data_IF_342012581046
#
_entry.id   IF_342012581046
#
_cell.length_a   1.000
_cell.length_b   1.000
_cell.length_c   1.000
_cell.angle_alpha   90.00
_cell.angle_beta   90.00
_cell.angle_gamma   90.00
#
_symmetry.space_group_name_H-M   'P 1'
#
loop_
_entity.id
_entity.type
_entity.pdbx_description
1 polymer ?
#
# COMPACT_ATOMS: atom_id res chain seq x y z
N UNK A 1 -14.60 -36.23 -42.25
CA UNK A 1 -14.10 -34.65 -42.20
C UNK A 1 -14.52 -34.24 -41.04
N UNK A 2 -14.11 -33.92 -39.44
CA UNK A 2 -13.71 -33.58 -38.52
C UNK A 2 -13.78 -32.16 -38.12
N UNK A 3 -14.42 -31.08 -37.87
CA UNK A 3 -14.43 -29.80 -37.59
C UNK A 3 -13.38 -29.29 -36.78
N UNK A 4 -12.25 -28.72 -37.14
CA UNK A 4 -11.16 -28.05 -36.05
C UNK A 4 -11.86 -26.59 -35.59
N UNK A 5 -12.82 -26.31 -34.60
CA UNK A 5 -13.33 -24.98 -34.69
C UNK A 5 -13.89 -25.40 -32.86
N UNK A 6 -12.99 -25.70 -31.94
CA UNK A 6 -14.20 -25.29 -30.44
C UNK A 6 -12.54 -25.05 -29.75
N UNK A 7 -11.73 -23.60 -29.84
CA UNK A 7 -10.59 -23.00 -29.50
C UNK A 7 -10.71 -21.60 -29.44
N UNK A 8 -12.17 -20.76 -28.91
CA UNK A 8 -12.29 -19.68 -28.64
C UNK A 8 -13.62 -19.72 -28.00
N UNK A 9 -13.74 -19.57 -26.74
CA UNK A 9 -14.82 -18.26 -25.67
C UNK A 9 -14.64 -19.20 -24.70
N UNK A 10 -13.83 -18.82 -23.70
CA UNK A 10 -13.93 -19.29 -21.88
C UNK A 10 -13.83 -17.39 -22.42
N UNK A 11 -14.87 -16.61 -22.00
CA UNK A 11 -15.18 -15.29 -21.58
C UNK A 11 -14.47 -15.44 -20.19
N UNK A 12 -13.80 -14.67 -20.10
CA UNK A 12 -12.93 -13.70 -19.07
C UNK A 12 -14.42 -13.31 -18.17
N UNK A 13 -13.77 -13.49 -16.72
CA UNK A 13 -14.85 -13.33 -15.76
C UNK A 13 -15.14 -11.91 -15.87
N UNK A 14 -16.38 -11.66 -15.60
CA UNK A 14 -16.89 -10.32 -15.52
C UNK A 14 -16.92 -9.47 -14.46
N UNK A 15 -15.41 -8.91 -14.04
CA UNK A 15 -15.00 -7.82 -13.00
C UNK A 15 -16.39 -7.60 -11.77
N UNK A 16 -16.22 -8.43 -10.83
CA UNK A 16 -17.73 -8.14 -10.15
C UNK A 16 -17.79 -6.98 -9.29
N UNK A 17 -16.75 -5.59 -9.69
CA UNK A 17 -17.15 -4.46 -8.86
C UNK A 17 -17.66 -3.24 -9.77
N UNK A 18 -18.47 -2.36 -8.96
CA UNK A 18 -19.00 -1.25 -9.73
C UNK A 18 -17.89 -0.31 -10.88
N UNK A 19 -18.31 0.41 -11.73
CA UNK A 19 -17.35 1.19 -12.70
C UNK A 19 -16.12 2.31 -12.25
N UNK A 20 -16.71 2.69 -11.35
CA UNK A 20 -16.39 3.44 -10.42
C UNK A 20 -15.43 3.11 -9.21
N UNK A 21 -15.46 1.87 -8.76
CA UNK A 21 -14.45 0.58 -8.02
C UNK A 21 -12.96 0.83 -8.80
N UNK A 22 -13.77 0.38 -9.74
CA UNK A 22 -12.55 -0.20 -10.73
C UNK A 22 -11.78 1.27 -11.22
N UNK A 23 -12.01 2.28 -11.86
CA UNK A 23 -11.12 3.54 -12.12
C UNK A 23 -10.46 3.70 -10.82
N UNK A 24 -10.91 3.42 -9.86
CA UNK A 24 -10.28 4.15 -8.00
C UNK A 24 -9.19 3.54 -8.27
N UNK A 25 -9.14 1.67 -8.00
CA UNK A 25 -8.20 0.99 -8.22
C UNK A 25 -7.08 1.49 -8.79
N UNK A 26 -7.98 1.00 -10.82
CA UNK A 26 -6.60 1.69 -11.70
C UNK A 26 -5.80 2.66 -11.40
N UNK A 27 -6.53 4.05 -10.50
CA UNK A 27 -5.58 5.08 -10.09
C UNK A 27 -4.63 5.02 -9.39
N UNK A 28 -4.99 3.81 -8.21
CA UNK A 28 -4.07 3.48 -6.98
C UNK A 28 -2.92 2.97 -7.78
N UNK A 29 -3.43 2.08 -8.43
CA UNK A 29 -2.37 1.17 -8.96
C UNK A 29 -0.94 1.93 -9.63
N UNK A 30 -2.30 2.91 -10.71
CA UNK A 30 -0.85 3.75 -11.69
C UNK A 30 0.00 4.68 -10.47
N UNK A 31 -0.96 5.32 -9.47
CA UNK A 31 0.08 6.27 -8.31
C UNK A 31 1.03 4.92 -7.63
N UNK A 32 0.68 4.21 -7.37
CA UNK A 32 1.57 3.01 -6.70
C UNK A 32 3.18 2.74 -7.39
N UNK A 33 2.82 2.40 -8.44
CA UNK A 33 4.02 2.43 -9.77
C UNK A 33 4.63 3.13 -9.83
N UNK A 34 4.19 4.51 -9.90
CA UNK A 34 4.68 6.17 -9.76
C UNK A 34 5.73 6.59 -8.76
N UNK A 35 5.09 5.59 -7.65
CA UNK A 35 5.39 6.08 -6.48
C UNK A 35 6.82 4.90 -6.08
N UNK A 36 7.02 3.49 -6.62
CA UNK A 36 7.61 2.44 -6.42
C UNK A 36 8.72 2.86 -7.44
N UNK A 37 8.69 3.65 -8.62
CA UNK A 37 10.15 3.63 -9.32
C UNK A 37 10.57 5.24 -9.24
N UNK A 38 9.51 6.11 -8.56
CA UNK A 38 10.35 7.16 -7.86
C UNK A 38 10.55 7.58 -6.27
N UNK A 39 10.61 6.10 -5.79
CA UNK A 39 10.50 6.31 -4.23
C UNK A 39 11.87 7.19 -3.58
N UNK A 40 13.08 6.93 -4.35
CA UNK A 40 14.02 7.94 -3.54
C UNK A 40 13.91 9.47 -3.58
N UNK A 41 13.18 9.66 -4.62
CA UNK A 41 13.12 11.32 -5.24
C UNK A 41 11.86 12.48 -4.64
N UNK A 42 10.71 11.06 -4.33
CA UNK A 42 9.69 11.78 -3.79
C UNK A 42 10.06 12.23 -2.30
N UNK A 43 10.82 10.82 -1.22
CA UNK A 43 10.72 10.95 -0.22
C UNK A 43 11.79 12.13 0.24
N UNK A 44 13.13 12.71 -0.54
CA UNK A 44 13.65 13.65 -0.70
C UNK A 44 13.34 15.14 -1.01
N UNK A 45 11.92 15.19 -1.46
CA UNK A 45 11.52 16.48 -1.10
C UNK A 45 10.95 17.58 -0.06
N UNK A 46 11.59 18.43 0.15
CA UNK A 46 11.20 19.13 1.35
C UNK A 46 9.83 19.54 1.73
N UNK A 47 9.28 19.62 0.55
CA UNK A 47 7.46 19.79 1.36
C UNK A 47 7.01 19.11 1.50
N UNK A 48 7.13 17.43 1.78
CA UNK A 48 6.32 16.31 2.64
C UNK A 48 6.65 16.39 3.91
N UNK A 49 7.64 17.14 4.46
CA UNK A 49 7.38 17.37 5.77
C UNK A 49 6.00 18.85 6.32
N UNK A 50 5.94 19.43 5.25
CA UNK A 50 5.31 20.90 5.34
C UNK A 50 4.06 20.23 5.59
N UNK A 51 3.50 18.76 4.60
CA UNK A 51 2.08 18.59 4.42
C UNK A 51 1.41 17.83 5.70
N UNK A 52 2.19 17.53 6.61
CA UNK A 52 2.01 17.17 8.35
C UNK A 52 2.67 17.30 9.06
N UNK A 53 3.08 18.50 9.79
CA UNK A 53 4.34 18.94 10.99
C UNK A 53 3.90 18.32 11.97
N UNK A 54 2.78 17.87 12.44
CA UNK A 54 2.65 16.76 13.70
C UNK A 54 3.19 15.52 13.63
N UNK A 55 2.97 15.00 12.24
CA UNK A 55 2.78 13.77 11.84
C UNK A 55 5.12 13.40 12.02
N UNK A 56 5.34 14.17 11.16
CA UNK A 56 6.43 15.01 11.47
C UNK A 56 7.49 14.93 12.49
N UNK A 57 6.85 15.55 12.96
CA UNK A 57 7.72 15.79 14.69
C UNK A 57 7.90 14.65 15.72
N UNK A 58 6.52 13.89 15.41
CA UNK A 58 6.61 12.63 16.15
C UNK A 58 7.54 11.20 15.62
N UNK A 59 7.53 11.77 14.44
CA UNK A 59 8.33 10.27 13.63
C UNK A 59 9.80 10.30 13.53
N UNK A 60 9.90 11.56 13.34
CA UNK A 60 11.35 12.06 12.17
C UNK A 60 11.92 12.76 13.57
N UNK A 61 11.45 13.91 14.13
CA UNK A 61 12.15 15.04 14.73
C UNK A 61 12.38 14.69 16.10
N UNK A 62 11.80 13.64 16.75
CA UNK A 62 11.90 13.07 18.18
C UNK A 62 13.11 12.53 18.18
N UNK A 63 14.14 11.27 16.92
CA UNK A 63 14.83 11.34 16.49
C UNK A 63 16.31 11.89 16.09
N UNK A 64 15.79 13.02 15.86
CA UNK A 64 17.09 13.65 15.26
C UNK A 64 18.13 13.86 16.01
N UNK A 65 18.98 14.31 16.38
CA UNK A 65 20.39 14.54 17.17
C UNK A 65 20.14 16.32 17.44
N UNK A 66 20.93 16.76 18.62
CA UNK A 66 20.97 17.95 18.47
C UNK A 66 21.93 18.71 17.51
N UNK A 67 22.91 17.76 17.00
CA UNK A 67 23.82 18.50 16.22
C UNK A 67 23.00 19.14 14.47
N UNK A 68 22.40 17.90 14.04
CA UNK A 68 21.26 17.43 13.19
C UNK A 68 20.88 19.16 13.10
N UNK A 69 19.72 19.23 14.18
CA UNK A 69 18.56 20.07 14.62
C UNK A 69 19.63 21.41 14.35
N UNK A 70 21.01 21.81 15.33
CA UNK A 70 21.87 22.88 15.13
C UNK A 70 21.64 23.06 13.51
N UNK A 71 22.36 22.01 12.64
CA UNK A 71 22.64 22.27 11.62
C UNK A 71 21.57 23.09 10.88
N UNK A 72 20.56 22.16 10.59
CA UNK A 72 19.30 22.32 10.01
C UNK A 72 18.48 23.52 10.51
N UNK A 73 19.17 24.20 11.77
CA UNK A 73 18.24 25.41 12.50
C UNK A 73 19.16 26.77 11.74
N UNK A 74 20.66 26.21 11.54
CA UNK A 74 21.61 27.37 10.78
C UNK A 74 20.87 27.49 9.74
N UNK A 75 20.97 26.43 8.80
CA UNK A 75 20.55 26.60 6.93
C UNK A 75 18.96 27.17 6.98
N UNK A 76 17.71 26.63 7.88
CA UNK A 76 16.95 27.55 7.90
C UNK A 76 16.39 29.21 8.71
N UNK A 77 17.75 29.60 9.30
CA UNK A 77 18.05 30.83 10.10
C UNK A 77 16.73 30.67 11.48
N UNK A 78 16.88 31.99 11.72
CA UNK A 78 15.91 32.19 12.63
C UNK A 78 14.26 32.10 12.04
N UNK A 79 14.26 33.13 11.00
CA UNK A 79 12.66 33.24 10.67
C UNK A 79 12.37 31.54 10.29
N UNK A 80 12.77 30.65 9.70
CA UNK A 80 12.63 29.78 9.54
C UNK A 80 11.98 28.80 10.54
N UNK A 81 12.20 28.99 11.97
CA UNK A 81 12.86 28.21 12.95
C UNK A 81 10.93 28.69 13.42
N UNK A 82 11.12 29.88 13.33
CA UNK A 82 9.75 30.66 13.61
C UNK A 82 8.58 29.85 13.11
N UNK A 83 9.06 30.20 11.62
CA UNK A 83 7.60 29.82 10.80
C UNK A 83 7.14 28.52 11.18
N UNK A 84 8.21 27.55 11.07
CA UNK A 84 7.85 25.87 11.70
C UNK A 84 7.38 25.81 12.78
N UNK A 85 7.57 26.58 14.07
CA UNK A 85 7.51 26.30 14.89
C UNK A 85 5.58 26.92 15.05
N UNK A 86 5.10 27.89 14.27
CA UNK A 86 4.10 28.85 13.96
C UNK A 86 3.18 27.48 13.39
N UNK A 87 3.60 27.20 12.44
CA UNK A 87 2.95 25.93 11.99
C UNK A 87 2.49 24.40 12.63
N UNK A 88 2.99 24.74 13.53
CA UNK A 88 2.96 23.46 14.45
C UNK A 88 2.26 24.01 15.33
N UNK A 89 2.22 25.12 15.67
CA UNK A 89 0.74 25.69 16.75
C UNK A 89 -0.58 25.61 16.32
N UNK A 90 -0.05 26.12 14.56
CA UNK A 90 -1.24 26.43 13.93
C UNK A 90 -2.29 24.76 14.04
N UNK A 91 -1.32 23.63 13.56
CA UNK A 91 -2.02 22.20 13.25
C UNK A 91 -2.26 21.96 14.58
N UNK A 92 -1.62 22.44 15.86
CA UNK A 92 -2.24 21.49 17.03
C UNK A 92 -3.40 22.48 17.34
N UNK A 93 -3.71 23.40 17.53
CA UNK A 93 -4.94 24.43 17.74
C UNK A 93 -5.95 23.97 16.94
N UNK A 94 -5.85 23.56 15.41
CA UNK A 94 -6.73 22.85 14.58
C UNK A 94 -7.45 21.66 15.02
N UNK A 95 -6.54 20.77 15.40
CA UNK A 95 -6.58 19.42 16.16
C UNK A 95 -7.56 19.39 17.43
N UNK A 96 -7.15 20.54 18.13
CA UNK A 96 -7.82 20.48 19.15
C UNK A 96 -9.27 21.42 19.27
N UNK A 97 -9.54 22.54 17.80
CA UNK A 97 -10.42 22.40 17.97
C UNK A 97 -11.38 21.61 16.96
N UNK A 98 -11.46 21.08 16.45
CA UNK A 98 -11.92 19.66 15.53
C UNK A 98 -12.66 18.94 16.80
N UNK A 99 -11.55 18.59 17.78
CA UNK A 99 -11.83 17.79 19.10
C UNK A 99 -12.97 18.27 19.65
N UNK A 100 -12.92 19.74 19.82
CA UNK A 100 -14.14 20.21 20.75
C UNK A 100 -15.16 20.15 20.21
N UNK A 101 -15.19 20.25 18.43
CA UNK A 101 -16.15 20.43 17.33
C UNK A 101 -16.76 19.05 17.87
N UNK A 102 -16.42 18.33 17.34
CA UNK A 102 -16.56 16.65 17.48
C UNK A 102 -17.27 16.30 18.78
N UNK A 103 -16.87 16.50 19.82
CA UNK A 103 -17.09 16.75 20.99
C UNK A 103 -18.36 17.47 21.67
N UNK A 104 -18.64 18.78 21.18
CA UNK A 104 -19.50 19.07 21.52
C UNK A 104 -21.18 18.83 20.42
N UNK A 105 -20.77 17.79 19.03
CA UNK A 105 -21.82 17.83 18.50
C UNK A 105 -22.32 15.93 18.83
N UNK A 106 -20.91 15.33 19.64
CA UNK A 106 -21.36 14.12 20.22
C UNK A 106 -22.17 14.26 21.60
N UNK A 107 -22.26 15.36 22.59
CA UNK A 107 -23.07 15.65 23.41
C UNK A 107 -24.29 16.19 23.30
N UNK A 108 -24.44 16.94 21.91
CA UNK A 108 -25.87 17.50 21.10
C UNK A 108 -26.49 15.80 20.93
N UNK A 109 -25.61 14.94 20.05
CA UNK A 109 -26.08 13.71 20.06
C UNK A 109 -26.22 12.66 21.06
N UNK A 110 -26.35 13.08 22.55
CA UNK A 110 -26.19 12.06 23.41
C UNK A 110 -25.14 10.75 23.74
N UNK A 111 -23.78 10.82 22.67
CA UNK A 111 -23.03 9.80 22.24
C UNK A 111 -22.01 9.83 23.41
N UNK A 112 -21.80 8.83 23.89
CA UNK A 112 -20.71 8.82 25.08
C UNK A 112 -19.01 9.36 24.49
N UNK A 113 -18.55 9.92 25.44
CA UNK A 113 -17.11 10.73 24.97
C UNK A 113 -16.31 9.32 24.28
N UNK A 114 -15.48 10.30 23.03
CA UNK A 114 -14.09 8.81 22.64
C UNK A 114 -13.48 8.85 23.36
N UNK A 115 -12.92 7.64 24.30
CA UNK A 115 -11.23 7.24 24.67
C UNK A 115 -10.64 8.01 23.99
N UNK A 116 -9.34 8.64 24.44
CA UNK A 116 -8.48 9.42 23.74
C UNK A 116 -7.31 8.30 23.14
N UNK A 117 -7.64 7.30 22.08
CA UNK A 117 -6.43 6.31 21.98
C UNK A 117 -5.40 7.35 21.82
N UNK A 118 -3.93 7.15 22.34
CA UNK A 118 -2.81 7.67 22.11
C UNK A 118 -2.02 6.60 21.50
N UNK A 119 -1.06 7.22 19.97
CA UNK A 119 -0.97 7.23 19.40
C UNK A 119 0.16 6.46 19.48
N UNK A 120 0.35 5.33 19.35
CA UNK A 120 1.29 4.02 19.50
C UNK A 120 2.72 5.02 19.80
N UNK A 121 4.02 5.17 20.81
CA UNK A 121 4.77 5.74 20.75
C UNK A 121 5.94 4.78 19.81
N UNK A 122 6.37 5.59 18.79
CA UNK A 122 7.61 4.57 17.82
C UNK A 122 8.92 4.46 18.80
N UNK A 123 9.73 3.26 18.26
CA UNK A 123 11.16 3.06 19.79
C UNK A 123 12.33 3.38 18.98
N UNK A 124 12.33 3.40 17.77
CA UNK A 124 13.27 3.40 16.90
C UNK A 124 13.36 4.87 15.85
N UNK A 125 14.12 5.16 15.60
CA UNK A 125 14.30 6.23 14.56
C UNK A 125 14.19 5.45 12.71
N UNK A 126 14.79 4.30 13.15
CA UNK A 126 14.08 3.33 11.51
C UNK A 126 12.81 3.01 11.53
N UNK A 127 11.82 2.85 12.48
CA UNK A 127 10.31 2.30 12.87
C UNK A 127 10.11 3.88 12.11
N UNK A 128 10.35 4.83 12.57
CA UNK A 128 9.60 6.17 12.66
C UNK A 128 9.82 6.36 10.98
N UNK A 129 10.69 6.50 10.25
CA UNK A 129 11.04 6.90 9.28
C UNK A 129 10.35 5.62 8.50
N UNK A 130 10.18 4.43 8.54
CA UNK A 130 9.50 3.81 7.99
C UNK A 130 7.73 3.93 7.71
N UNK A 131 7.07 4.44 9.40
CA UNK A 131 6.18 4.50 9.15
C UNK A 131 5.76 5.95 8.93
N UNK A 132 6.92 6.89 8.17
CA UNK A 132 6.54 8.17 7.79
C UNK A 132 6.60 7.85 6.32
N UNK A 133 7.48 7.04 5.90
CA UNK A 133 7.10 6.78 4.38
C UNK A 133 5.83 5.91 4.17
N UNK A 134 5.28 5.01 4.90
CA UNK A 134 3.80 4.17 4.72
C UNK A 134 2.82 4.88 4.81
N UNK A 135 2.88 6.28 5.71
CA UNK A 135 1.77 7.16 5.75
C UNK A 135 1.50 8.29 4.86
N UNK A 136 2.89 8.52 4.33
CA UNK A 136 3.37 9.68 2.89
C UNK A 136 2.78 8.52 1.82
N UNK A 137 3.01 7.63 1.25
CA UNK A 137 2.82 6.62 0.76
C UNK A 137 1.06 6.42 0.53
N UNK A 138 0.22 6.25 1.43
CA UNK A 138 -0.84 6.30 1.63
C UNK A 138 -1.42 7.70 1.63
N UNK A 139 -1.15 8.62 1.87
CA UNK A 139 -1.45 10.06 1.39
C UNK A 139 -1.77 10.32 0.09
N UNK A 140 -0.30 9.76 -0.59
CA UNK A 140 0.16 10.11 -2.05
C UNK A 140 -1.21 9.30 -2.54
N UNK A 141 -1.58 7.55 -2.59
CA UNK A 141 -1.88 6.93 -2.97
C UNK A 141 -3.69 7.30 -2.88
N UNK A 142 -4.14 8.17 -1.52
CA UNK A 142 -5.07 8.21 -1.56
C UNK A 142 -5.79 10.55 -2.54
N UNK A 143 -4.37 10.67 -2.74
CA UNK A 143 -4.57 11.77 -3.47
C UNK A 143 -4.51 13.29 -2.72
N UNK A 144 -3.71 12.93 -1.74
CA UNK A 144 -3.84 14.21 -0.73
C UNK A 144 -2.35 14.79 -0.72
N UNK A 145 -2.01 14.72 -1.76
CA UNK A 145 -0.41 15.95 -1.77
C UNK A 145 -0.92 16.25 -2.73
N UNK A 146 -0.99 18.11 -1.94
CA UNK A 146 -1.55 19.08 -2.61
C UNK A 146 -0.41 19.86 -3.71
N UNK A 147 0.84 19.26 -3.21
CA UNK A 147 2.12 19.76 -4.14
C UNK A 147 2.51 19.15 -5.19
N UNK A 148 1.88 17.90 -5.51
CA UNK A 148 1.90 16.87 -6.60
C UNK A 148 0.90 16.49 -7.75
N UNK A 149 0.79 17.23 -9.31
CA UNK A 149 0.43 17.09 -9.85
C UNK A 149 -0.20 15.69 -10.38
N UNK A 150 -1.64 15.30 -9.35
CA UNK A 150 -2.18 13.85 -10.08
C UNK A 150 -2.08 13.89 -11.56
N UNK A 151 -2.64 14.75 -12.44
CA UNK A 151 -3.03 14.37 -13.57
C UNK A 151 -1.75 13.77 -14.58
N UNK A 152 -0.79 14.07 -14.13
CA UNK A 152 0.46 13.39 -14.70
C UNK A 152 0.92 12.11 -14.56
N UNK A 153 -0.26 11.07 -13.91
CA UNK A 153 -0.06 9.69 -13.13
C UNK A 153 -1.48 9.39 -13.70
N UNK A 154 -2.37 9.77 -13.17
CA UNK A 154 -3.75 9.37 -13.13
C UNK A 154 -4.68 9.14 -14.60
N UNK A 155 -3.85 9.64 -15.48
CA UNK A 155 -4.48 9.81 -16.83
C UNK A 155 -3.53 9.27 -17.89
N UNK A 156 -1.98 8.91 -17.22
CA UNK A 156 -1.03 8.01 -18.06
C UNK A 156 -0.89 6.86 -18.08
N UNK A 157 -1.22 6.04 -18.83
CA UNK A 157 -1.29 4.23 -18.98
C UNK A 157 0.40 3.71 -19.06
N UNK A 158 1.28 5.00 -19.06
CA UNK A 158 2.58 4.35 -18.90
C UNK A 158 2.77 3.63 -17.88
N UNK A 159 1.74 3.76 -16.19
CA UNK A 159 1.59 3.88 -15.64
C UNK A 159 0.79 2.41 -15.18
N UNK A 160 0.15 1.77 -16.13
CA UNK A 160 -0.41 0.82 -15.91
C UNK A 160 0.67 -0.34 -15.82
N UNK A 161 0.82 -0.69 -14.70
CA UNK A 161 1.62 -2.15 -14.54
C UNK A 161 1.11 -3.12 -15.25
N UNK A 162 0.97 -3.70 -16.22
CA UNK A 162 0.41 -4.64 -17.34
C UNK A 162 1.27 -5.83 -16.43
N UNK A 163 2.30 -6.04 -16.22
CA UNK A 163 2.84 -7.10 -15.48
C UNK A 163 2.16 -7.59 -14.73
N UNK A 164 2.26 -6.69 -13.18
CA UNK A 164 1.08 -6.70 -12.57
C UNK A 164 -0.24 -7.32 -12.50
N UNK A 165 -0.79 -6.58 -13.51
CA UNK A 165 -2.19 -7.20 -14.52
C UNK A 165 -1.93 -8.65 -14.75
N UNK A 166 -0.98 -8.88 -15.80
CA UNK A 166 -1.17 -10.39 -16.17
C UNK A 166 -0.65 -11.68 -15.02
N UNK A 167 -0.03 -10.69 -14.07
CA UNK A 167 0.07 -11.97 -12.64
C UNK A 167 -0.90 -11.76 -12.06
N UNK A 168 -2.01 -10.63 -11.47
CA UNK A 168 -3.00 -10.96 -11.00
C UNK A 168 -4.03 -11.98 -11.37
N UNK A 169 -4.21 -11.67 -12.75
CA UNK A 169 -5.11 -12.56 -13.60
C UNK A 169 -4.50 -14.03 -13.90
N UNK A 170 -3.38 -13.90 -13.57
CA UNK A 170 -2.52 -15.84 -13.28
C UNK A 170 -3.06 -16.36 -12.03
N UNK A 171 -2.56 -15.52 -11.14
CA UNK A 171 -3.29 -15.89 -9.34
C UNK A 171 -4.61 -16.10 -9.60
N UNK A 172 -5.44 -15.63 -9.91
CA UNK A 172 -6.94 -15.99 -10.36
C UNK A 172 -7.06 -16.93 -11.30
N UNK A 173 -6.42 -17.26 -12.21
CA UNK A 173 -6.31 -18.92 -13.35
C UNK A 173 -5.78 -19.58 -12.13
N UNK A 174 -5.05 -19.55 -11.38
CA UNK A 174 -4.31 -20.94 -10.53
C UNK A 174 -5.71 -20.82 -9.21
N UNK A 175 -6.15 -19.96 -8.68
CA UNK A 175 -6.96 -20.13 -7.61
C UNK A 175 -8.09 -20.67 -7.82
N UNK A 176 -8.69 -20.39 -9.36
CA UNK A 176 -9.84 -21.22 -9.76
C UNK A 176 -9.72 -22.71 -10.30
N UNK A 177 -8.36 -23.45 -10.61
CA UNK A 177 -7.67 -24.53 -10.78
C UNK A 177 -7.59 -25.41 -9.73
N UNK A 178 -9.06 -26.32 -9.19
CA UNK A 178 -8.72 -27.73 -8.41
C UNK A 178 -7.62 -28.63 -8.58
N UNK A 179 -6.91 -28.84 -7.82
CA UNK A 179 -5.60 -29.57 -7.91
C UNK A 179 -6.03 -31.40 -8.22
N UNK A 180 -6.01 -31.54 -10.16
CA UNK A 180 -6.18 -32.64 -10.72
C UNK A 180 -5.32 -33.54 -10.26
N UNK A 181 -4.89 -34.31 -9.24
CA UNK A 181 -4.04 -35.54 -9.25
C UNK A 181 -4.39 -36.37 -10.38
N UNK A 182 -3.47 -36.43 -11.24
CA UNK A 182 -3.75 -37.46 -12.37
C UNK A 182 -3.07 -38.63 -11.51
N UNK A 183 -3.92 -39.43 -11.28
CA UNK A 183 -3.43 -40.78 -10.63
C UNK A 183 -3.16 -41.79 -12.11
N UNK A 184 -1.69 -41.82 -12.78
CA UNK A 184 -1.79 -43.08 -13.58
C UNK A 184 -2.35 -44.18 -13.27
N UNK A 185 -3.97 -44.18 -14.02
CA UNK A 185 -4.26 -45.55 -14.27
C UNK A 185 -3.63 -46.69 -15.16
N UNK A 186 -2.46 -47.52 -14.11
CA UNK A 186 -1.49 -48.07 -14.70
C UNK A 186 -2.74 -49.64 -14.18
N UNK A 187 -3.33 -49.91 -15.28
CA UNK A 187 -4.48 -50.93 -15.91
C UNK A 187 -4.47 -52.11 -14.14
N UNK A 188 -5.31 -51.88 -13.82
CA UNK A 188 -5.61 -53.27 -12.33
C UNK A 188 -7.15 -52.81 -11.80
N UNK A 189 -7.83 -53.32 -12.37
CA UNK A 189 -8.99 -54.06 -11.29
C UNK A 189 -9.36 -53.56 -10.09
N UNK A 190 -10.34 -53.16 -9.80
CA UNK A 190 -11.66 -52.80 -8.71
C UNK A 190 -11.14 -52.33 -7.08
N UNK A 191 -11.33 -51.10 -6.73
CA UNK A 191 -12.26 -50.95 -5.04
C UNK A 191 -11.38 -50.05 -4.68
N UNK A 192 -11.91 -49.24 -4.34
CA UNK A 192 -11.96 -48.44 -2.76
C UNK A 192 -10.52 -48.23 -2.13
N UNK A 193 -10.83 -46.92 -1.43
CA UNK A 193 -10.31 -46.35 -0.20
C UNK A 193 -8.39 -46.67 0.29
N UNK A 194 -7.65 -45.87 -0.83
CA UNK A 194 -5.97 -45.52 -0.15
C UNK A 194 -5.58 -44.29 -1.24
N UNK A 195 -6.40 -42.96 -0.59
CA UNK A 195 -6.03 -41.33 -0.12
C UNK A 195 -5.09 -41.49 1.23
N UNK A 196 -3.96 -41.78 0.98
CA UNK A 196 -3.40 -41.10 2.06
C UNK A 196 -2.11 -41.89 2.51
N UNK A 197 -0.97 -42.81 1.02
CA UNK A 197 0.19 -42.67 1.36
C UNK A 197 1.28 -42.93 0.65
N UNK A 198 1.26 -42.59 -0.53
CA UNK A 198 2.12 -42.47 -1.44
C UNK A 198 3.36 -41.38 -1.85
N UNK A 199 4.23 -41.75 -0.75
CA UNK A 199 5.57 -40.81 -0.26
C UNK A 199 6.22 -41.06 -1.70
N UNK A 200 6.11 -39.80 -2.54
CA UNK A 200 7.11 -40.10 -3.49
C UNK A 200 8.60 -39.73 -3.27
N UNK A 201 8.90 -41.25 -3.45
CA UNK A 201 10.67 -41.41 -3.11
C UNK A 201 11.01 -40.88 -4.47
N UNK A 202 11.25 -39.55 -4.72
CA UNK A 202 12.09 -38.68 -5.60
C UNK A 202 13.86 -39.61 -5.90
N UNK A 203 13.30 -40.20 -7.17
CA UNK A 203 14.80 -40.93 -7.47
C UNK A 203 15.44 -39.23 -8.45
N UNK A 204 16.11 -38.94 -7.75
CA UNK A 204 17.24 -37.70 -8.26
C UNK A 204 18.36 -38.52 -9.47
N UNK A 205 18.23 -38.77 -10.38
CA UNK A 205 18.98 -39.72 -11.11
C UNK A 205 20.24 -38.57 -11.27
N UNK A 206 21.26 -38.55 -10.63
CA UNK A 206 22.35 -38.13 -10.78
C UNK A 206 23.11 -38.28 -12.35
N UNK A 207 23.43 -37.81 -12.94
CA UNK A 207 23.95 -38.49 -14.71
C UNK A 207 25.10 -37.60 -14.53
N UNK A 208 26.53 -38.59 -13.94
CA UNK A 208 27.84 -38.25 -14.74
C UNK A 208 28.12 -37.98 -15.69
N UNK A 209 28.54 -37.10 -16.75
CA UNK A 209 29.05 -37.07 -17.58
C UNK A 209 30.77 -36.82 -17.69
#
# INVERSE_FOLDING_TARGET
MTNPAVLSQLALPQKSQPPQARHHITIKNRRLYYLHRHTPSYFRRTGLAEADPLLYDRLIRQFQTAEERQAESKTRGWAGRMYEDLMRAERKLEKENANRAEEARRRDQGEPALEEVEDEDVKSREEGEKQWQDIMTLRFLEGLDTDFNYDDVDFDDQWDDLAQLARDREDEYFDAEEPTWHAVEENGDQGDEISSRLALKGETGIQDF
#
